data_IF_667016735782
#
_entry.id   IF_667016735782
#
_cell.length_a   1.000
_cell.length_b   1.000
_cell.length_c   1.000
_cell.angle_alpha   90.00
_cell.angle_beta   90.00
_cell.angle_gamma   90.00
#
_symmetry.space_group_name_H-M   'P 1'
#
loop_
_entity.id
_entity.type
_entity.pdbx_description
1 polymer ?
#
# COMPACT_ATOMS: atom_id res chain seq x y z
N UNK A 1 -35.17 18.24 40.35
CA UNK A 1 -33.29 18.71 39.74
C UNK A 1 -32.91 17.53 38.61
N UNK A 2 -33.37 17.61 37.84
CA UNK A 2 -32.94 17.03 36.22
C UNK A 2 -31.71 17.62 35.88
N UNK A 3 -30.32 16.68 36.33
CA UNK A 3 -29.34 17.27 35.32
C UNK A 3 -29.36 16.19 34.06
N UNK A 4 -29.19 17.13 33.04
CA UNK A 4 -29.22 16.95 31.27
C UNK A 4 -27.90 16.86 31.30
N UNK A 5 -27.29 15.34 31.11
CA UNK A 5 -26.12 15.47 30.80
C UNK A 5 -26.14 15.60 29.56
N UNK A 6 -24.56 16.99 29.25
CA UNK A 6 -24.32 17.23 28.11
C UNK A 6 -23.68 16.00 27.34
N UNK A 7 -24.36 15.53 25.90
CA UNK A 7 -23.50 14.41 24.99
C UNK A 7 -22.56 15.28 24.50
N UNK A 8 -21.65 15.51 24.90
CA UNK A 8 -20.57 15.61 24.42
C UNK A 8 -20.24 14.74 22.73
N UNK A 9 -20.73 15.41 21.64
CA UNK A 9 -20.38 14.74 20.38
C UNK A 9 -18.93 14.75 20.36
N UNK A 10 -18.27 13.68 20.03
CA UNK A 10 -17.20 13.76 19.61
C UNK A 10 -17.15 13.97 18.39
N UNK A 11 -16.36 14.90 18.03
CA UNK A 11 -16.09 15.39 16.48
C UNK A 11 -15.11 14.61 16.17
N UNK A 12 -15.54 13.75 15.27
CA UNK A 12 -14.95 12.70 14.53
C UNK A 12 -13.87 13.51 13.61
N UNK A 13 -12.29 13.04 13.80
CA UNK A 13 -11.84 13.76 12.90
C UNK A 13 -12.26 13.14 10.99
N UNK A 14 -12.17 14.32 10.28
CA UNK A 14 -12.16 13.62 8.79
C UNK A 14 -11.37 12.26 8.38
N UNK A 15 -11.79 11.25 7.82
CA UNK A 15 -11.41 10.41 7.44
C UNK A 15 -10.26 10.70 6.20
N UNK A 16 -8.85 10.16 6.70
CA UNK A 16 -7.72 10.53 5.30
C UNK A 16 -8.18 9.59 4.12
N UNK A 17 -8.35 10.71 3.41
CA UNK A 17 -8.38 10.36 1.65
C UNK A 17 -7.16 10.61 0.90
N UNK A 18 -6.41 9.60 0.66
CA UNK A 18 -4.79 9.93 0.07
C UNK A 18 -5.28 9.37 -0.78
N UNK A 19 -4.00 10.14 -1.88
CA UNK A 19 -3.80 9.43 -3.27
C UNK A 19 -2.29 9.91 -2.88
N UNK A 20 -1.58 8.55 -3.73
CA UNK A 20 0.13 8.86 -4.16
C UNK A 20 -0.36 9.18 -5.99
N UNK A 21 0.32 10.25 -6.44
CA UNK A 21 0.21 11.36 -7.59
C UNK A 21 1.91 10.35 -8.06
N UNK A 22 2.04 9.50 -8.58
CA UNK A 22 3.14 8.94 -9.14
C UNK A 22 3.87 9.56 -10.29
N UNK A 23 5.05 9.87 -10.46
CA UNK A 23 6.21 10.59 -11.18
C UNK A 23 5.73 10.26 -12.81
N UNK A 24 5.12 9.00 -13.02
CA UNK A 24 5.53 8.58 -14.43
C UNK A 24 3.96 8.43 -15.01
N UNK A 25 2.99 8.29 -13.94
CA UNK A 25 1.56 8.82 -14.79
C UNK A 25 0.85 10.30 -14.93
N UNK A 26 1.57 10.95 -15.41
CA UNK A 26 1.14 12.42 -14.66
C UNK A 26 0.75 13.28 -15.70
N UNK A 27 -0.37 12.80 -16.80
CA UNK A 27 -0.78 13.32 -18.18
C UNK A 27 -2.23 13.94 -17.74
N UNK A 28 -3.01 12.75 -17.40
CA UNK A 28 -4.42 12.16 -17.44
C UNK A 28 -5.15 12.15 -16.35
N UNK A 29 -5.24 13.28 -15.99
CA UNK A 29 -5.61 13.82 -14.59
C UNK A 29 -7.26 13.76 -14.27
N UNK A 30 -7.85 13.01 -13.36
CA UNK A 30 -9.69 13.51 -13.30
C UNK A 30 -9.91 14.90 -13.07
N UNK A 31 -11.17 15.19 -13.12
CA UNK A 31 -11.70 16.31 -12.61
C UNK A 31 -12.05 16.71 -11.29
N UNK A 32 -11.79 17.69 -11.01
CA UNK A 32 -12.26 18.12 -9.29
C UNK A 32 -13.41 17.64 -8.92
N UNK A 33 -14.49 17.21 -9.53
CA UNK A 33 -15.61 16.53 -8.86
C UNK A 33 -15.66 14.97 -8.74
N UNK A 34 -14.33 14.70 -9.43
CA UNK A 34 -13.74 12.68 -8.99
C UNK A 34 -13.09 12.91 -7.81
N UNK A 35 -12.04 13.81 -7.52
CA UNK A 35 -11.21 14.25 -6.55
C UNK A 35 -11.69 15.12 -5.47
N UNK A 36 -12.97 14.90 -5.36
CA UNK A 36 -13.46 16.11 -4.08
C UNK A 36 -13.59 14.85 -3.24
N UNK A 37 -12.91 15.64 -2.16
CA UNK A 37 -13.22 14.47 -0.33
C UNK A 37 -11.64 14.13 -0.28
N UNK A 38 -10.91 14.02 -1.47
CA UNK A 38 -9.33 13.61 -1.34
C UNK A 38 -8.93 15.25 -0.51
N UNK A 39 -8.32 14.76 0.56
CA UNK A 39 -7.09 15.46 1.80
C UNK A 39 -5.77 15.31 1.72
N UNK A 40 -4.91 14.33 1.41
CA UNK A 40 -3.98 14.33 1.27
C UNK A 40 -3.39 14.01 -0.11
N UNK A 41 -2.51 14.30 -0.41
CA UNK A 41 -1.72 13.95 -1.75
C UNK A 41 -0.34 13.62 -1.85
N UNK A 42 0.07 12.67 -2.01
CA UNK A 42 2.00 12.46 -2.23
C UNK A 42 2.50 12.42 -3.56
N UNK A 43 2.81 13.94 -3.83
CA UNK A 43 3.18 14.03 -5.15
C UNK A 43 4.37 14.54 -5.79
N UNK A 44 5.39 14.25 -4.53
CA UNK A 44 7.10 14.23 -4.95
C UNK A 44 8.17 12.86 -3.95
N UNK A 45 8.47 12.25 -4.56
CA UNK A 45 8.96 10.51 -4.38
C UNK A 45 10.52 11.41 -4.80
N UNK A 46 11.30 11.57 -2.85
CA UNK A 46 12.65 11.22 -2.85
C UNK A 46 13.25 9.86 -2.27
N UNK A 47 14.16 9.60 -3.27
CA UNK A 47 15.41 8.40 -2.51
C UNK A 47 15.99 8.81 -1.21
N UNK A 48 15.73 7.60 -0.71
CA UNK A 48 16.34 8.02 0.75
C UNK A 48 17.59 8.26 1.16
N UNK A 49 18.61 7.66 -0.07
CA UNK A 49 19.81 7.95 -0.05
C UNK A 49 20.37 9.91 0.14
N UNK A 50 19.46 10.39 -0.75
CA UNK A 50 19.44 12.16 -0.80
C UNK A 50 19.49 13.16 0.68
N UNK A 51 18.67 11.89 1.27
CA UNK A 51 18.94 12.64 3.06
C UNK A 51 20.28 12.08 3.76
N UNK A 52 20.94 11.20 3.11
CA UNK A 52 22.48 11.45 4.06
C UNK A 52 23.72 11.66 3.17
N UNK A 53 24.71 11.30 3.49
CA UNK A 53 26.05 12.27 3.57
C UNK A 53 26.72 11.44 2.13
N UNK A 54 25.96 10.94 1.03
CA UNK A 54 26.43 9.62 0.04
C UNK A 54 25.13 9.19 -0.59
N UNK A 55 25.21 7.41 -0.86
CA UNK A 55 24.69 6.78 -1.90
C UNK A 55 24.14 6.00 -0.82
N UNK A 56 23.33 5.75 0.08
CA UNK A 56 22.97 5.12 1.14
C UNK A 56 21.73 5.16 1.75
N UNK A 57 20.99 4.07 1.34
CA UNK A 57 19.54 4.49 1.64
C UNK A 57 18.83 4.56 3.43
N UNK A 58 17.82 3.96 3.43
CA UNK A 58 17.01 3.76 5.09
C UNK A 58 18.21 3.46 5.98
N UNK A 59 18.60 1.88 5.97
CA UNK A 59 19.36 1.27 6.91
C UNK A 59 20.78 2.59 7.26
N UNK A 60 21.32 2.96 6.61
CA UNK A 60 22.27 3.71 6.93
C UNK A 60 21.58 4.83 7.75
N UNK A 61 21.01 5.40 7.55
CA UNK A 61 19.74 6.72 7.90
C UNK A 61 19.56 6.25 9.30
N UNK A 62 18.79 5.03 9.66
CA UNK A 62 18.61 4.49 10.76
C UNK A 62 19.63 3.85 11.34
N UNK A 63 20.94 3.67 11.56
CA UNK A 63 22.18 2.82 11.90
C UNK A 63 22.32 3.21 13.19
N UNK A 64 22.52 4.87 13.09
CA UNK A 64 23.28 5.54 14.11
C UNK A 64 22.65 6.53 14.78
N UNK A 65 22.62 7.31 16.21
CA UNK A 65 21.78 8.35 16.47
C UNK A 65 22.52 9.30 15.54
N UNK A 66 23.74 10.09 15.63
CA UNK A 66 24.28 10.93 14.56
C UNK A 66 23.97 10.60 13.14
N UNK A 67 23.51 9.87 12.21
CA UNK A 67 22.69 9.34 11.21
C UNK A 67 21.46 9.60 11.39
N UNK A 68 20.65 9.40 11.62
CA UNK A 68 19.32 9.52 12.28
C UNK A 68 19.03 10.96 12.26
N UNK A 69 19.69 11.88 13.46
CA UNK A 69 19.48 13.00 13.63
C UNK A 69 20.23 13.67 12.09
N UNK A 70 21.21 13.40 10.89
CA UNK A 70 21.09 14.02 10.34
C UNK A 70 20.06 13.68 9.07
N UNK A 71 19.59 12.68 9.09
CA UNK A 71 18.06 12.03 8.23
C UNK A 71 17.49 13.29 8.70
N UNK A 72 17.26 12.75 9.42
CA UNK A 72 16.00 13.78 10.41
C UNK A 72 16.13 15.00 9.82
N UNK A 73 17.14 16.12 10.17
CA UNK A 73 17.13 17.29 9.64
C UNK A 73 16.75 17.82 8.26
N UNK A 74 17.58 16.73 7.60
CA UNK A 74 17.46 16.60 5.96
C UNK A 74 16.20 16.47 6.03
N UNK A 75 15.69 16.02 6.17
CA UNK A 75 14.08 15.63 6.12
C UNK A 75 13.19 16.87 6.20
N UNK A 76 13.33 17.56 7.45
CA UNK A 76 12.86 18.37 8.00
C UNK A 76 12.97 19.68 6.81
N UNK A 77 14.47 20.05 6.83
CA UNK A 77 14.48 20.81 5.47
C UNK A 77 14.05 20.88 4.25
N UNK A 78 14.01 19.68 4.13
CA UNK A 78 13.25 19.26 2.47
C UNK A 78 11.69 19.39 2.40
N UNK A 79 11.19 19.88 3.76
CA UNK A 79 9.49 19.87 3.63
C UNK A 79 9.33 21.56 3.74
N UNK A 80 10.53 21.93 4.99
CA UNK A 80 10.60 23.79 4.59
C UNK A 80 10.81 24.16 3.56
N UNK A 81 11.60 23.53 2.78
CA UNK A 81 12.16 24.99 1.36
C UNK A 81 11.20 24.08 0.33
N UNK A 82 10.80 23.03 0.21
CA UNK A 82 9.91 22.76 -0.60
C UNK A 82 8.11 23.53 -0.24
N UNK A 83 7.97 23.55 1.28
CA UNK A 83 6.67 24.12 1.64
C UNK A 83 5.56 22.52 1.54
N UNK A 84 6.23 21.65 1.94
CA UNK A 84 5.39 20.07 2.16
C UNK A 84 4.96 20.47 3.95
N UNK A 85 3.27 19.76 4.22
CA UNK A 85 2.58 19.87 5.34
C UNK A 85 2.72 18.53 5.95
N UNK A 86 3.68 17.43 4.98
CA UNK A 86 3.56 15.93 5.99
C UNK A 86 5.18 15.22 4.75
N UNK A 87 5.37 14.55 5.60
CA UNK A 87 6.01 13.44 4.79
C UNK A 87 5.93 11.83 5.34
N UNK A 88 5.85 11.29 4.02
CA UNK A 88 5.53 9.49 4.05
C UNK A 88 6.68 8.96 4.06
N UNK A 89 6.88 7.53 5.00
CA UNK A 89 8.43 7.35 4.80
C UNK A 89 7.98 6.16 4.32
N UNK A 90 8.45 5.74 3.34
CA UNK A 90 8.13 4.35 2.51
C UNK A 90 9.23 3.74 2.44
N UNK A 91 9.44 2.81 3.43
CA UNK A 91 10.83 1.58 3.63
C UNK A 91 10.29 0.18 3.08
N UNK A 92 10.83 -0.12 2.16
CA UNK A 92 9.94 -1.87 1.81
C UNK A 92 11.53 -2.81 1.85
N UNK A 93 11.45 -3.02 2.69
CA UNK A 93 11.50 -3.50 4.47
C UNK A 93 12.38 -3.57 5.93
N UNK A 94 11.72 -2.32 6.39
CA UNK A 94 13.48 -2.79 7.53
C UNK A 94 12.63 -3.78 7.78
N UNK A 95 13.94 -4.47 8.11
CA UNK A 95 14.10 -6.01 9.10
C UNK A 95 14.24 -7.16 7.87
N UNK A 96 14.48 -6.87 6.47
CA UNK A 96 14.43 -7.50 5.17
C UNK A 96 13.13 -7.90 4.34
N UNK A 97 13.21 -8.55 3.39
CA UNK A 97 12.46 -9.29 2.34
C UNK A 97 12.32 -7.80 1.76
N UNK A 98 12.97 -6.79 1.46
CA UNK A 98 13.00 -5.60 0.07
C UNK A 98 13.38 -6.18 -1.30
N UNK A 99 13.72 -5.76 -2.12
CA UNK A 99 13.60 -6.09 -3.12
C UNK A 99 14.78 -6.73 -3.76
N UNK A 100 15.98 -6.46 -2.55
CA UNK A 100 17.32 -7.03 -2.34
C UNK A 100 17.77 -7.93 -1.55
N UNK A 101 16.42 -8.75 -1.23
CA UNK A 101 16.16 -9.92 -0.07
C UNK A 101 17.22 -11.21 -0.27
N UNK A 102 17.04 -11.34 -1.71
CA UNK A 102 18.42 -12.48 -2.14
C UNK A 102 19.52 -12.48 -1.79
N UNK A 103 19.61 -11.32 -2.16
CA UNK A 103 21.70 -10.60 -2.08
C UNK A 103 22.10 -10.19 -0.70
N UNK A 104 20.78 -9.75 -0.31
CA UNK A 104 21.49 -8.81 1.20
C UNK A 104 20.29 -9.79 2.13
N UNK A 105 20.62 -10.90 2.72
CA UNK A 105 19.48 -11.88 3.90
C UNK A 105 18.97 -11.34 5.03
N UNK A 106 17.78 -11.51 5.53
CA UNK A 106 17.41 -10.30 6.54
C UNK A 106 18.50 -10.83 7.72
N UNK A 107 19.36 -12.01 7.89
CA UNK A 107 19.94 -11.90 9.34
C UNK A 107 21.34 -10.45 9.33
N UNK A 108 21.25 -10.03 8.15
CA UNK A 108 22.06 -8.59 7.94
C UNK A 108 21.43 -7.42 8.26
N UNK A 109 20.11 -7.45 8.50
CA UNK A 109 19.22 -6.51 8.79
C UNK A 109 18.03 -6.08 10.27
N UNK A 110 18.86 -7.16 10.75
CA UNK A 110 18.03 -7.47 12.41
C UNK A 110 18.38 -6.47 12.76
N UNK A 111 19.14 -5.10 12.91
CA UNK A 111 18.87 -4.04 13.67
C UNK A 111 18.09 -3.23 13.02
N UNK A 112 17.86 -3.21 12.35
CA UNK A 112 16.38 -2.20 11.55
C UNK A 112 15.24 -2.38 12.11
N UNK A 113 15.04 -3.98 13.34
CA UNK A 113 13.65 -3.94 13.51
C UNK A 113 13.81 -2.63 14.55
N UNK A 114 15.00 -2.22 15.40
CA UNK A 114 15.42 -1.72 16.51
C UNK A 114 15.20 -0.75 16.04
N UNK A 115 16.47 -0.22 14.77
CA UNK A 115 16.62 1.27 14.76
C UNK A 115 15.11 1.83 13.85
N UNK A 116 14.61 1.23 13.29
CA UNK A 116 13.37 2.46 12.34
C UNK A 116 12.22 3.15 13.41
N UNK A 117 11.64 2.22 14.67
CA UNK A 117 10.86 3.05 15.51
C UNK A 117 11.58 4.61 15.66
N UNK A 118 13.28 4.27 15.86
CA UNK A 118 14.50 5.74 16.22
C UNK A 118 14.29 6.23 14.89
N UNK A 119 14.25 6.32 13.83
CA UNK A 119 14.69 6.88 12.89
C UNK A 119 13.15 7.85 13.33
N UNK A 120 11.98 6.91 12.63
CA UNK A 120 10.70 7.86 12.96
C UNK A 120 10.33 8.71 13.91
N UNK A 121 10.65 8.51 14.74
CA UNK A 121 10.65 9.32 16.16
C UNK A 121 11.55 10.37 15.96
N UNK A 122 13.07 10.49 15.66
CA UNK A 122 13.88 11.51 14.94
C UNK A 122 13.30 12.24 13.71
N UNK A 123 12.98 11.62 13.07
CA UNK A 123 12.01 12.35 11.99
C UNK A 123 11.06 13.25 12.19
N UNK A 124 10.29 12.67 12.97
CA UNK A 124 9.03 13.55 14.02
C UNK A 124 8.82 14.30 15.16
N UNK A 125 10.20 14.26 15.69
CA UNK A 125 10.96 15.32 16.50
C UNK A 125 11.45 16.73 15.83
N UNK A 126 12.02 16.25 14.32
CA UNK A 126 12.58 17.37 13.35
C UNK A 126 11.52 18.16 12.86
N UNK A 127 10.75 17.29 12.58
CA UNK A 127 9.40 18.05 11.39
C UNK A 127 8.55 18.90 12.08
N UNK A 128 8.51 18.44 13.37
CA UNK A 128 7.36 19.13 14.01
C UNK A 128 5.94 19.29 14.07
N UNK A 129 5.11 20.16 13.66
CA UNK A 129 3.85 19.77 13.78
C UNK A 129 3.42 19.49 12.27
N UNK A 130 4.20 19.05 11.55
CA UNK A 130 3.81 18.36 10.56
C UNK A 130 3.89 16.99 10.42
N UNK A 131 3.29 16.37 9.35
CA UNK A 131 2.84 15.16 9.71
C UNK A 131 3.08 13.92 9.28
N UNK A 132 3.55 12.87 9.64
CA UNK A 132 4.45 11.50 9.51
C UNK A 132 3.71 10.69 9.11
N UNK A 133 3.59 10.23 7.87
CA UNK A 133 3.26 8.41 7.76
C UNK A 133 4.39 7.91 6.98
N UNK A 134 3.69 6.29 7.00
CA UNK A 134 4.65 5.26 6.82
C UNK A 134 4.30 4.37 5.94
N UNK A 135 4.21 3.91 5.15
CA UNK A 135 4.02 2.67 4.05
C UNK A 135 4.09 1.48 4.36
N UNK A 136 3.69 0.62 4.80
CA UNK A 136 4.01 -0.68 5.45
C UNK A 136 3.53 -2.31 5.05
N UNK A 137 3.98 -3.02 5.03
CA UNK A 137 4.24 -4.01 4.16
C UNK A 137 2.35 -4.93 4.05
N UNK A 138 1.31 -5.31 3.46
CA UNK A 138 0.41 -5.88 3.31
C UNK A 138 0.50 -7.46 4.32
N UNK A 139 1.73 -8.03 3.58
CA UNK A 139 2.20 -9.65 3.91
C UNK A 139 3.12 -9.78 4.93
N UNK A 140 2.26 -10.82 5.78
CA UNK A 140 2.80 -11.28 7.16
C UNK A 140 4.22 -11.86 6.94
N UNK A 141 4.64 -12.08 6.13
CA UNK A 141 5.87 -12.36 6.04
C UNK A 141 7.07 -11.29 5.94
N UNK A 142 6.55 -9.94 5.26
CA UNK A 142 7.32 -8.65 5.12
C UNK A 142 7.18 -7.88 6.70
N UNK A 143 5.89 -8.21 6.97
CA UNK A 143 6.27 -7.67 8.57
C UNK A 143 7.22 -7.89 9.49
N UNK A 144 8.85 -7.72 9.29
CA UNK A 144 9.38 -8.08 10.22
C UNK A 144 9.90 -6.95 11.42
N UNK A 145 9.88 -5.84 10.69
CA UNK A 145 10.41 -5.04 12.03
C UNK A 145 9.01 -4.58 12.79
N UNK A 146 8.08 -4.96 12.42
CA UNK A 146 6.35 -4.35 12.78
C UNK A 146 6.24 -5.45 14.28
N UNK A 147 7.11 -6.03 14.91
CA UNK A 147 6.42 -6.45 15.90
C UNK A 147 5.36 -6.31 16.83
N UNK A 148 4.88 -6.64 17.93
CA UNK A 148 3.94 -6.79 18.85
C UNK A 148 4.89 -5.60 20.00
N UNK A 149 6.11 -5.47 20.06
CA UNK A 149 6.85 -5.07 20.69
C UNK A 149 7.10 -3.25 20.08
N UNK A 150 6.79 -3.18 18.70
CA UNK A 150 7.80 -2.64 18.13
C UNK A 150 6.70 -1.59 17.51
N UNK A 151 5.12 -2.21 17.27
CA UNK A 151 4.21 -1.82 16.96
C UNK A 151 3.60 -0.38 17.67
N UNK A 152 3.28 -0.42 19.08
CA UNK A 152 3.47 0.92 19.89
C UNK A 152 3.87 1.56 19.68
N UNK A 153 5.42 1.75 19.83
CA UNK A 153 6.32 2.63 19.44
C UNK A 153 6.26 3.56 18.27
N UNK A 154 5.60 2.91 17.37
CA UNK A 154 5.58 3.17 15.50
C UNK A 154 4.10 4.04 15.96
N UNK A 155 3.38 3.47 16.45
CA UNK A 155 1.82 3.87 16.84
C UNK A 155 2.00 5.62 17.51
N UNK A 156 2.77 5.62 18.30
CA UNK A 156 2.99 6.89 19.11
C UNK A 156 3.80 7.62 18.44
N UNK A 157 4.47 7.49 17.43
CA UNK A 157 5.11 8.22 16.50
C UNK A 157 4.54 9.11 15.29
N UNK A 158 4.05 8.30 14.88
CA UNK A 158 3.28 8.57 13.18
C UNK A 158 1.80 9.01 13.40
N UNK A 159 1.35 10.23 12.22
CA UNK A 159 -0.14 9.93 12.84
C UNK A 159 -1.25 9.51 11.72
N UNK A 160 -0.20 8.77 10.53
CA UNK A 160 -1.14 7.26 9.56
C UNK A 160 -0.05 6.65 9.13
N UNK A 161 -0.63 5.40 9.18
CA UNK A 161 -0.22 3.89 8.65
C UNK A 161 -0.71 3.71 7.65
N UNK A 162 -0.05 4.19 6.10
CA UNK A 162 -0.59 4.00 4.87
C UNK A 162 -0.49 1.68 4.75
N UNK A 163 -1.14 1.20 5.03
CA UNK A 163 -1.33 -0.08 4.86
C UNK A 163 -1.10 -0.53 3.73
N UNK A 164 -0.05 -1.14 2.81
CA UNK A 164 0.11 -1.78 1.27
C UNK A 164 -0.63 -3.11 1.17
N UNK A 165 -1.97 -3.30 1.28
CA UNK A 165 -2.95 -4.18 1.09
C UNK A 165 -3.06 -4.60 -0.31
N UNK A 166 -2.15 -4.64 -1.10
CA UNK A 166 -1.79 -5.33 -2.72
C UNK A 166 -0.73 -5.49 -2.89
N UNK A 167 -0.15 -5.93 -3.97
CA UNK A 167 0.77 -7.25 -4.53
C UNK A 167 0.73 -8.17 -3.44
N UNK A 168 0.22 -8.57 -2.53
CA UNK A 168 -0.03 -9.81 -1.57
C UNK A 168 -0.06 -10.96 -2.72
N UNK A 169 0.04 -11.11 -4.07
CA UNK A 169 0.33 -11.78 -4.50
C UNK A 169 1.72 -11.15 -5.26
N UNK A 170 2.55 -11.84 -5.47
CA UNK A 170 3.56 -11.23 -5.79
C UNK A 170 4.64 -11.94 -6.58
N UNK A 171 5.83 -11.99 -7.20
CA UNK A 171 6.69 -13.30 -7.85
C UNK A 171 7.73 -14.11 -7.20
N UNK A 172 7.16 -13.87 -6.02
CA UNK A 172 7.81 -15.08 -4.63
C UNK A 172 7.08 -16.03 -4.65
N UNK A 173 5.90 -16.01 -5.07
CA UNK A 173 4.07 -17.08 -4.55
C UNK A 173 4.19 -17.69 -6.01
N UNK A 174 4.45 -18.97 -5.22
CA UNK A 174 4.18 -20.19 -6.65
C UNK A 174 2.89 -20.42 -7.32
N UNK A 175 1.64 -19.84 -6.61
CA UNK A 175 0.47 -20.30 -6.63
C UNK A 175 -0.42 -19.29 -6.88
N UNK A 176 -1.00 -19.04 -7.61
CA UNK A 176 -2.08 -18.16 -7.71
C UNK A 176 -3.10 -17.90 -7.02
N UNK A 177 -2.99 -16.11 -6.50
CA UNK A 177 -3.75 -15.74 -5.39
C UNK A 177 -3.79 -14.68 -5.57
N UNK A 178 -4.99 -13.42 -5.00
CA UNK A 178 -5.04 -12.25 -5.08
C UNK A 178 -4.50 -11.23 -4.80
N UNK A 179 -3.75 -10.36 -5.99
CA UNK A 179 -3.01 -9.27 -4.52
C UNK A 179 -3.59 -7.97 -3.81
N UNK A 180 -4.86 -7.85 -4.29
CA UNK A 180 -5.89 -7.19 -2.72
C UNK A 180 -6.92 -7.89 -2.66
N UNK A 181 -6.68 -9.00 -1.85
CA UNK A 181 -8.46 -9.51 -1.88
C UNK A 181 -8.72 -8.77 -0.84
N UNK A 182 -10.15 -8.55 -0.45
CA UNK A 182 -10.60 -8.41 0.89
C UNK A 182 -10.09 -9.30 2.26
N UNK A 183 -9.94 -10.30 2.18
CA UNK A 183 -9.43 -11.77 2.66
C UNK A 183 -8.26 -11.29 3.41
N UNK A 184 -7.37 -11.06 2.15
CA UNK A 184 -6.19 -10.65 2.68
C UNK A 184 -6.20 -9.46 2.93
N UNK A 185 -6.71 -8.11 2.85
CA UNK A 185 -6.29 -6.96 3.25
C UNK A 185 -6.82 -7.30 4.91
N UNK A 186 -8.14 -8.08 5.01
CA UNK A 186 -8.28 -8.29 6.76
C UNK A 186 -7.39 -8.81 7.49
N UNK A 187 -6.32 -9.56 6.95
CA UNK A 187 -5.59 -10.38 7.35
C UNK A 187 -4.33 -9.45 7.63
N UNK A 188 -3.97 -8.80 6.76
CA UNK A 188 -2.94 -7.53 7.48
C UNK A 188 -3.17 -6.15 8.21
N UNK A 189 -4.67 -5.94 8.28
CA UNK A 189 -5.25 -4.94 9.24
C UNK A 189 -5.52 -5.92 10.42
N UNK A 190 -6.11 -6.65 10.23
CA UNK A 190 -5.96 -7.72 11.67
C UNK A 190 -5.08 -7.79 12.82
N UNK A 191 -3.71 -7.66 11.98
CA UNK A 191 -2.69 -8.23 12.45
C UNK A 191 -2.25 -7.03 13.31
N UNK A 192 -1.69 -5.64 12.13
CA UNK A 192 -1.43 -4.51 12.72
C UNK A 192 -1.81 -4.38 14.21
N UNK A 193 -4.10 -4.33 14.40
CA UNK A 193 -4.56 -3.90 15.28
C UNK A 193 -4.22 -5.18 16.22
N UNK A 194 -3.86 -6.20 16.22
CA UNK A 194 -3.57 -7.34 17.37
C UNK A 194 -2.11 -6.83 18.00
N UNK A 195 -1.01 -6.42 17.21
CA UNK A 195 0.20 -5.84 17.35
C UNK A 195 0.12 -4.57 18.09
N UNK A 196 -0.76 -4.17 17.91
CA UNK A 196 -1.38 -2.74 19.10
C UNK A 196 -1.38 -1.35 18.29
N UNK A 197 -1.73 -1.35 16.83
CA UNK A 197 -1.70 0.08 15.92
C UNK A 197 -3.05 0.23 16.08
N UNK A 198 -3.32 1.82 16.25
CA UNK A 198 -4.84 1.84 16.57
C UNK A 198 -5.49 1.96 15.24
N UNK A 199 -6.78 1.51 15.57
CA UNK A 199 -7.51 1.08 13.71
C UNK A 199 -7.72 2.76 13.38
N UNK A 200 -7.88 3.75 13.41
CA UNK A 200 -8.45 5.34 13.76
C UNK A 200 -6.75 5.83 12.83
N UNK A 201 -5.76 5.39 13.02
CA UNK A 201 -4.54 5.77 11.91
C UNK A 201 -4.18 4.72 10.88
N UNK A 202 -4.79 3.21 11.15
CA UNK A 202 -4.34 2.79 9.94
C UNK A 202 -5.15 3.28 8.71
N UNK A 203 -4.63 3.22 7.33
CA UNK A 203 -5.38 3.56 5.86
C UNK A 203 -5.38 2.41 5.20
N UNK A 204 -6.11 1.99 5.00
CA UNK A 204 -6.47 0.88 4.19
C UNK A 204 -5.78 0.97 2.29
N UNK A 205 -4.91 0.34 1.86
CA UNK A 205 -4.43 0.72 0.35
C UNK A 205 -5.38 -0.51 -0.48
N UNK A 206 -5.32 0.61 -1.83
CA UNK A 206 -5.95 0.27 -3.03
C UNK A 206 -5.39 0.48 -4.43
N UNK A 207 -5.16 -0.84 -4.76
CA UNK A 207 -4.42 -0.87 -6.62
C UNK A 207 -5.28 -0.40 -7.61
N UNK A 208 -4.69 0.78 -7.91
CA UNK A 208 -5.29 1.22 -9.39
C UNK A 208 -4.89 0.45 -10.98
N UNK A 209 -4.18 -0.40 -10.69
CA UNK A 209 -3.44 -1.63 -11.65
C UNK A 209 -4.34 -3.19 -11.14
N UNK A 210 -4.27 -3.88 -12.33
CA UNK A 210 -4.37 -5.19 -11.89
C UNK A 210 -2.69 -6.03 -12.52
N UNK A 211 -2.43 -6.94 -11.71
CA UNK A 211 -1.92 -7.99 -12.06
C UNK A 211 -1.85 -9.32 -12.60
N UNK A 212 -0.88 -9.40 -13.40
CA UNK A 212 -1.00 -11.13 -14.23
C UNK A 212 0.54 -11.97 -13.47
N UNK A 213 -0.02 -13.29 -13.82
CA UNK A 213 1.42 -14.28 -13.64
C UNK A 213 0.76 -15.38 -14.35
N UNK A 214 2.55 -15.52 -14.95
CA UNK A 214 2.31 -16.89 -16.02
C UNK A 214 2.10 -18.16 -15.32
N UNK A 215 1.07 -19.41 -15.46
CA UNK A 215 1.11 -20.13 -14.64
C UNK A 215 1.73 -21.26 -15.64
N UNK A 216 1.84 -22.56 -14.66
CA UNK A 216 2.84 -23.67 -15.26
C UNK A 216 1.92 -24.33 -16.62
N UNK A 217 2.71 -24.81 -17.45
CA UNK A 217 2.48 -24.96 -18.98
C UNK A 217 1.43 -26.88 -18.23
N UNK A 218 0.35 -26.46 -18.95
CA UNK A 218 -0.15 -27.74 -18.72
C UNK A 218 -1.25 -27.97 -17.31
N UNK A 219 -1.31 -26.50 -16.76
CA UNK A 219 -2.72 -26.17 -15.23
C UNK A 219 -3.57 -25.64 -16.40
N UNK A 220 -5.07 -25.88 -15.42
CA UNK A 220 -6.39 -25.62 -15.64
C UNK A 220 -6.85 -24.99 -14.61
N UNK A 221 -6.79 -23.69 -14.87
CA UNK A 221 -7.58 -23.10 -13.07
C UNK A 221 -8.99 -23.05 -13.31
N UNK A 222 -9.34 -23.39 -12.21
CA UNK A 222 -11.02 -23.74 -12.84
C UNK A 222 -11.49 -22.91 -11.45
N UNK A 223 -10.57 -22.36 -10.52
CA UNK A 223 -10.77 -21.72 -8.99
C UNK A 223 -9.74 -20.61 -9.00
N UNK A 224 -10.41 -19.52 -8.43
CA UNK A 224 -9.28 -18.49 -7.87
C UNK A 224 -8.21 -18.53 -7.50
N UNK A 225 -7.71 -19.37 -6.74
CA UNK A 225 -6.35 -19.16 -6.38
C UNK A 225 -6.08 -20.82 -6.54
N UNK A 226 -4.70 -20.98 -6.09
CA UNK A 226 -3.96 -22.60 -5.54
C UNK A 226 -3.40 -23.32 -6.78
N UNK A 227 -3.43 -22.52 -8.15
CA UNK A 227 -3.12 -22.92 -9.29
C UNK A 227 -1.29 -22.76 -9.46
N UNK A 228 -0.84 -23.80 -9.77
CA UNK A 228 0.67 -23.83 -10.17
C UNK A 228 1.09 -22.79 -11.12
N UNK A 229 2.00 -21.57 -10.74
CA UNK A 229 2.77 -20.73 -11.45
C UNK A 229 3.53 -21.37 -12.08
N UNK A 230 4.40 -20.99 -13.00
CA UNK A 230 5.63 -20.56 -13.35
C UNK A 230 6.75 -20.35 -12.31
N UNK A 231 7.92 -20.57 -12.74
CA UNK A 231 9.37 -19.76 -11.93
C UNK A 231 8.90 -18.08 -12.17
N UNK A 232 8.57 -17.87 -11.35
CA UNK A 232 7.90 -16.23 -11.33
C UNK A 232 9.38 -15.15 -10.94
N UNK A 233 10.03 -16.05 -10.07
CA UNK A 233 11.52 -15.00 -9.19
C UNK A 233 12.55 -16.24 -9.93
N UNK A 234 13.52 -15.62 -10.15
CA UNK A 234 14.68 -16.07 -10.54
C UNK A 234 15.65 -16.66 -9.18
N UNK A 235 16.77 -17.91 -9.41
CA UNK A 235 17.14 -18.06 -8.20
C UNK A 235 18.22 -16.45 -7.36
N UNK A 236 18.57 -15.87 -8.21
CA UNK A 236 19.22 -14.52 -7.57
C UNK A 236 18.06 -13.50 -7.10
N UNK A 237 16.63 -13.90 -7.45
CA UNK A 237 16.02 -13.05 -7.15
C UNK A 237 15.39 -11.36 -8.26
N UNK A 238 15.98 -11.85 -9.21
CA UNK A 238 15.37 -10.79 -10.64
C UNK A 238 14.51 -11.97 -11.28
N UNK A 239 13.85 -10.53 -11.92
CA UNK A 239 12.54 -10.53 -12.72
C UNK A 239 12.76 -11.35 -13.52
N UNK A 240 11.87 -12.60 -13.91
CA UNK A 240 11.70 -13.96 -14.96
C UNK A 240 10.76 -13.01 -16.30
N UNK A 241 10.40 -12.04 -15.93
CA UNK A 241 9.25 -11.42 -16.48
C UNK A 241 8.31 -12.06 -17.09
N UNK A 242 7.94 -12.85 -16.29
CA UNK A 242 6.53 -13.78 -16.15
C UNK A 242 5.51 -13.77 -15.39
N UNK A 243 5.89 -12.36 -14.94
CA UNK A 243 4.49 -11.64 -13.98
C UNK A 243 4.84 -10.24 -14.11
N UNK A 244 3.52 -9.12 -13.82
CA UNK A 244 3.55 -8.12 -14.31
C UNK A 244 2.42 -6.97 -13.15
N UNK A 245 2.22 -5.75 -13.85
CA UNK A 245 0.85 -4.99 -13.60
C UNK A 245 0.83 -4.29 -14.79
N UNK A 246 -0.74 -3.89 -15.13
CA UNK A 246 -1.14 -3.30 -15.87
C UNK A 246 -2.27 -2.21 -15.54
N UNK A 247 -2.13 -1.06 -15.68
CA UNK A 247 -2.46 0.49 -15.02
C UNK A 247 -4.22 0.43 -15.72
N UNK A 248 -5.38 0.81 -14.90
CA UNK A 248 -6.35 1.30 -15.90
C UNK A 248 -6.40 2.06 -16.62
N UNK A 249 -5.25 2.52 -17.20
CA UNK A 249 -5.16 3.70 -18.19
C UNK A 249 -6.04 3.57 -19.63
N UNK A 250 -6.72 4.52 -20.07
CA UNK A 250 -7.38 4.01 -21.29
C UNK A 250 -6.08 3.31 -22.62
N UNK A 251 -5.07 3.90 -22.74
CA UNK A 251 -3.96 3.01 -23.21
C UNK A 251 -4.18 1.70 -23.11
N UNK A 252 -3.56 1.20 -21.94
CA UNK A 252 -3.79 -0.19 -21.96
C UNK A 252 -4.44 -0.74 -22.07
N UNK A 253 -5.86 -0.19 -22.25
CA UNK A 253 -7.03 -1.15 -22.92
C UNK A 253 -6.90 -0.92 -24.55
N UNK A 254 -6.24 -0.54 -24.86
CA UNK A 254 -6.56 -0.65 -26.59
C UNK A 254 -5.41 -0.71 -27.01
N UNK A 255 -3.75 -1.33 -26.23
CA UNK A 255 -2.66 -1.61 -26.37
C UNK A 255 -2.14 -3.06 -26.15
N UNK A 256 -3.03 -3.56 -25.15
CA UNK A 256 -2.98 -5.13 -24.42
C UNK A 256 -4.37 -5.82 -24.62
N UNK A 257 -4.57 -6.35 -25.28
CA UNK A 257 -5.61 -7.16 -25.68
C UNK A 257 -5.90 -8.59 -25.03
N UNK A 258 -4.30 -8.94 -24.26
CA UNK A 258 -5.07 -10.09 -22.83
C UNK A 258 -5.73 -9.40 -21.56
N UNK A 259 -5.14 -8.01 -21.71
CA UNK A 259 -5.66 -7.24 -20.68
C UNK A 259 -7.13 -6.92 -20.89
N UNK A 260 -7.26 -6.81 -22.18
CA UNK A 260 -8.88 -6.03 -22.14
C UNK A 260 -9.38 -7.39 -22.01
N UNK A 261 -9.23 -8.31 -22.50
CA UNK A 261 -9.97 -9.63 -22.44
C UNK A 261 -9.98 -10.07 -21.14
N UNK A 262 -9.01 -10.00 -19.97
CA UNK A 262 -9.37 -10.29 -18.75
C UNK A 262 -10.32 -9.32 -18.15
N UNK A 263 -10.42 -7.63 -18.05
CA UNK A 263 -11.51 -7.27 -17.84
C UNK A 263 -12.61 -7.09 -17.98
N UNK A 264 -13.03 -7.66 -19.72
CA UNK A 264 -14.43 -8.39 -20.13
C UNK A 264 -14.70 -9.99 -19.37
N UNK A 265 -13.38 -10.24 -19.41
CA UNK A 265 -14.33 -12.02 -19.07
C UNK A 265 -14.11 -12.53 -17.62
N UNK A 266 -13.25 -11.40 -16.42
CA UNK A 266 -13.50 -11.48 -15.33
C UNK A 266 -14.81 -11.99 -14.35
N UNK A 267 -14.27 -12.54 -13.34
CA UNK A 267 -14.68 -13.29 -12.48
C UNK A 267 -14.49 -12.54 -11.15
N UNK A 268 -15.47 -12.38 -9.89
CA UNK A 268 -15.70 -12.31 -8.67
C UNK A 268 -15.36 -13.57 -7.92
N UNK A 269 -13.98 -13.60 -7.31
CA UNK A 269 -13.89 -14.70 -5.86
C UNK A 269 -14.83 -14.17 -5.24
N UNK A 270 -16.15 -14.80 -4.83
CA UNK A 270 -16.82 -13.91 -3.63
C UNK A 270 -16.38 -14.11 -2.15
N UNK A 271 -16.07 -15.50 -2.04
CA UNK A 271 -15.26 -15.75 -0.52
C UNK A 271 -14.09 -15.03 -0.59
N UNK A 272 -13.43 -14.63 -1.30
CA UNK A 272 -11.83 -14.03 -0.52
C UNK A 272 -12.24 -12.77 -0.87
N UNK A 273 -13.09 -12.54 -1.74
CA UNK A 273 -13.26 -10.71 -2.14
C UNK A 273 -12.18 -10.35 -3.45
N UNK A 274 -11.80 -10.78 -4.76
CA UNK A 274 -10.97 -10.37 -5.67
C UNK A 274 -11.66 -10.79 -6.76
N UNK A 275 -11.32 -10.00 -8.41
CA UNK A 275 -11.37 -10.05 -9.12
C UNK A 275 -10.00 -11.26 -9.55
N UNK A 276 -10.79 -12.01 -10.94
CA UNK A 276 -9.14 -13.10 -11.24
C UNK A 276 -9.93 -13.56 -12.86
N UNK A 277 -9.45 -13.57 -13.50
CA UNK A 277 -9.23 -14.44 -14.82
C UNK A 277 -7.65 -15.15 -14.93
N UNK A 278 -8.40 -16.20 -15.59
CA UNK A 278 -6.86 -17.32 -16.24
C UNK A 278 -7.28 -17.22 -17.52
N UNK A 279 -6.68 -16.82 -18.27
CA UNK A 279 -6.72 -17.12 -19.84
C UNK A 279 -5.65 -18.27 -20.37
N UNK A 280 -7.12 -19.36 -20.90
CA UNK A 280 -5.91 -20.40 -21.27
C UNK A 280 -5.23 -20.65 -22.45
N UNK A 281 -5.45 -19.44 -23.32
CA UNK A 281 -4.67 -19.63 -24.91
C UNK A 281 -3.50 -18.91 -23.79
N UNK A 282 -3.05 -17.55 -23.46
CA UNK A 282 -1.93 -17.18 -22.92
C UNK A 282 -1.78 -17.96 -22.15
N UNK A 283 -1.90 -18.69 -21.19
CA UNK A 283 -1.87 -19.46 -19.75
C UNK A 283 -1.28 -18.16 -18.94
N UNK A 284 -2.03 -17.32 -18.51
CA UNK A 284 -2.21 -16.11 -17.82
C UNK A 284 -2.94 -16.12 -16.95
N UNK A 285 -2.66 -15.94 -15.20
CA UNK A 285 -3.58 -15.34 -14.25
C UNK A 285 -3.66 -13.91 -14.30
N UNK A 286 -4.72 -13.53 -14.31
CA UNK A 286 -4.91 -12.03 -14.03
C UNK A 286 -5.87 -12.17 -12.13
N UNK A 287 -5.62 -11.04 -11.99
CA UNK A 287 -6.29 -10.31 -10.56
C UNK A 287 -6.19 -8.90 -10.02
N UNK A 288 -7.46 -8.43 -9.99
CA UNK A 288 -7.78 -6.78 -9.02
C UNK A 288 -8.96 -6.98 -8.33
N UNK A 289 -8.68 -5.02 -8.20
CA UNK A 289 -10.33 -4.78 -7.61
C UNK A 289 -11.37 -4.51 -8.39
N UNK A 290 -12.32 -4.55 -8.63
CA UNK A 290 -13.36 -3.52 -9.74
C UNK A 290 -13.97 -2.43 -7.95
N UNK A 291 -15.07 -1.84 -9.09
CA UNK A 291 -15.64 -1.00 -8.16
C UNK A 291 -16.83 -1.34 -7.30
N UNK A 292 -16.76 -2.86 -7.15
CA UNK A 292 -17.90 -2.99 -6.50
C UNK A 292 -17.56 -3.97 -5.01
N UNK A 293 -15.89 -4.30 -5.42
CA UNK A 293 -15.20 -4.88 -4.39
C UNK A 293 -15.02 -3.58 -3.46
N UNK A 294 -13.97 -2.42 -4.09
CA UNK A 294 -13.75 -1.18 -3.45
C UNK A 294 -15.10 -1.26 -2.59
N UNK A 295 -16.74 -1.16 -2.54
CA UNK A 295 -17.48 -0.36 -1.74
C UNK A 295 -17.80 -1.19 -0.77
N UNK A 296 -17.40 -2.94 -0.96
CA UNK A 296 -17.18 -4.18 0.01
C UNK A 296 -16.12 -4.12 0.72
N UNK A 297 -15.00 -3.77 0.21
CA UNK A 297 -13.65 -3.00 1.52
C UNK A 297 -14.06 -2.25 2.41
N UNK A 298 -14.77 -1.53 1.74
CA UNK A 298 -14.96 -0.33 2.77
C UNK A 298 -16.47 -0.81 3.75
N UNK A 299 -17.43 -1.50 3.44
CA UNK A 299 -17.83 -2.55 4.72
C UNK A 299 -17.38 -2.99 5.07
N UNK A 300 -16.53 -4.16 4.41
CA UNK A 300 -16.47 -5.12 5.44
C UNK A 300 -15.04 -5.11 5.94
N UNK A 301 -14.05 -4.08 5.92
CA UNK A 301 -12.55 -3.35 7.04
C UNK A 301 -12.45 -2.31 7.10
N UNK A 302 -13.10 -1.21 6.36
CA UNK A 302 -12.84 0.15 7.15
C UNK A 302 -13.74 0.26 7.98
N UNK A 303 -15.24 0.13 7.53
CA UNK A 303 -16.03 0.39 8.65
C UNK A 303 -16.48 -1.06 10.25
N UNK A 304 -15.74 -2.34 9.49
CA UNK A 304 -15.92 -2.87 10.19
C UNK A 304 -14.50 -2.82 11.44
N UNK A 305 -13.69 -2.58 11.20
CA UNK A 305 -12.54 -1.72 11.83
C UNK A 305 -12.38 -0.45 12.62
N UNK A 306 -13.07 0.10 12.34
CA UNK A 306 -13.11 1.56 12.58
C UNK A 306 -11.81 2.18 11.35
N UNK A 307 -11.34 1.84 10.41
CA UNK A 307 -10.45 2.43 10.19
C UNK A 307 -9.94 3.93 9.61
N UNK A 308 -9.03 4.67 10.14
CA UNK A 308 -8.44 6.48 10.27
C UNK A 308 -9.13 6.75 8.45
N UNK A 309 -9.04 5.63 7.11
CA UNK A 309 -8.83 6.40 5.78
C UNK A 309 -9.05 5.01 5.01
N UNK A 310 -8.73 5.89 3.67
CA UNK A 310 -8.13 5.02 2.62
C UNK A 310 -7.12 5.61 1.98
N UNK A 311 -5.98 4.62 1.41
CA UNK A 311 -5.20 5.68 -0.02
C UNK A 311 -5.54 4.08 -0.92
N UNK A 312 -4.67 5.28 -2.38
CA UNK A 312 -4.78 4.44 -3.19
C UNK A 312 -3.27 4.56 -4.24
N UNK A 313 -2.72 3.41 -4.93
CA UNK A 313 -1.81 3.72 -5.56
C UNK A 313 -1.91 3.39 -7.06
N UNK A 314 -1.96 4.23 -7.86
CA UNK A 314 -1.43 5.73 -7.88
C UNK A 314 -2.84 6.03 -8.96
N UNK A 315 -2.81 7.36 -8.13
CA UNK A 315 -4.24 8.11 -8.84
C UNK A 315 -4.63 8.19 -9.88
N UNK A 316 -3.39 8.46 -11.27
CA UNK A 316 -3.70 8.52 -12.67
C UNK A 316 -3.93 6.74 -13.25
N UNK A 317 -3.68 5.64 -12.53
CA UNK A 317 -3.68 4.77 -13.23
C UNK A 317 -4.98 4.49 -13.39
N UNK A 318 -6.11 5.19 -12.67
CA UNK A 318 -7.48 4.88 -12.90
C UNK A 318 -8.06 5.17 -14.14
N UNK A 319 -7.41 6.21 -15.08
CA UNK A 319 -7.99 7.29 -15.79
C UNK A 319 -8.52 6.58 -17.27
N UNK A 320 -9.02 5.46 -17.23
CA UNK A 320 -9.88 4.92 -18.08
C UNK A 320 -11.79 5.40 -18.50
N UNK A 321 -11.86 5.43 -16.18
CA UNK A 321 -12.94 6.14 -16.31
C UNK A 321 -13.71 6.26 -14.95
N UNK A 322 -12.41 6.49 -14.22
CA UNK A 322 -12.40 6.72 -12.68
C UNK A 322 -13.39 5.64 -12.08
N UNK A 323 -13.28 4.61 -12.15
CA UNK A 323 -14.68 3.89 -11.67
C UNK A 323 -13.99 3.50 -9.89
N UNK A 324 -12.74 3.34 -10.14
CA UNK A 324 -12.11 2.92 -8.59
C UNK A 324 -12.00 4.11 -7.63
N UNK A 325 -11.44 5.33 -8.29
CA UNK A 325 -12.02 6.33 -7.55
C UNK A 325 -13.10 6.82 -7.49
N UNK A 326 -14.31 6.80 -7.85
CA UNK A 326 -15.31 7.14 -7.67
C UNK A 326 -16.44 6.02 -6.76
N UNK A 327 -15.86 4.93 -7.12
CA UNK A 327 -16.18 3.78 -5.92
C UNK A 327 -15.44 4.40 -4.13
N UNK A 328 -14.17 4.79 -4.12
CA UNK A 328 -13.25 4.89 -2.88
C UNK A 328 -14.04 6.82 -2.84
N UNK A 329 -14.06 7.85 -3.39
CA UNK A 329 -15.14 8.74 -3.10
C UNK A 329 -16.16 8.43 -2.50
N UNK A 330 -17.27 7.57 -2.82
CA UNK A 330 -18.36 6.96 -2.42
C UNK A 330 -18.42 6.59 -1.12
N UNK A 331 -17.47 5.77 -0.89
CA UNK A 331 -17.08 5.08 0.32
C UNK A 331 -16.32 5.90 1.35
N UNK A 332 -16.29 6.80 1.39
CA UNK A 332 -15.13 7.82 2.44
C UNK A 332 -16.70 9.02 2.84
N UNK A 333 -17.57 9.39 1.58
CA UNK A 333 -18.41 9.83 1.85
C UNK A 333 -19.62 9.29 3.02
N UNK A 334 -19.38 8.04 2.77
CA UNK A 334 -20.14 6.97 4.08
C UNK A 334 -19.56 6.85 4.91
N UNK A 335 -18.61 7.52 5.58
CA UNK A 335 -18.06 7.35 6.39
C UNK A 335 -18.24 8.38 7.78
N UNK A 336 -18.76 9.41 6.83
CA UNK A 336 -18.81 11.23 7.51
C UNK A 336 -19.85 11.04 7.99
#
# INVERSE_FOLDING_TARGET
MFVAAAATQAVFAKPAFMMYFDQWHTTTLPDRSVTAGVNYVITAFAQSDIFNSGTCGFGVGAATEASRATFARNVAQTLDNLGYDCVDIDWEYPGGNGEDYKQKPNDQKVQEIETYPLLLQAIKAAIGKKELSIAVPGRLEDMIAFTAEKVPLINETVDHVNVMTYDLMNRRISTTEHHTSIKGSLSSIDTYIQRGMSPSKLILGFAFYAKWFTTQPGVQCTTPTGCATAVLEGADGNDTGLSGAVTFEVANYNADLAFADAMEKGRTDAEAGGMWYWDAGEGMYWTWDSAELIARKFQEVVAARGLGGVMAWSLAQDSHDWSHLKAMQAGVAGMQ
#
